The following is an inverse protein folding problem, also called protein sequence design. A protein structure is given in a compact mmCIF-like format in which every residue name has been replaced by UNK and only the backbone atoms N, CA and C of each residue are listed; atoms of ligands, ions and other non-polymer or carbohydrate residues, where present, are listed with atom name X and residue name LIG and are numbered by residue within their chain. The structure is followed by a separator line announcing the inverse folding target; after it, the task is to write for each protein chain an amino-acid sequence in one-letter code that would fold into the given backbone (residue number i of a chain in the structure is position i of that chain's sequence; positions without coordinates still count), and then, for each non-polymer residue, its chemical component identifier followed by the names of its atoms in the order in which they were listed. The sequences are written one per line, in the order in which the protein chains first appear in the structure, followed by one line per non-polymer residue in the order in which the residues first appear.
data_IF_821650830060
#
_entry.id   IF_821650830060
#
_cell.length_a   1.000
_cell.length_b   1.000
_cell.length_c   1.000
_cell.angle_alpha   90.00
_cell.angle_beta   90.00
_cell.angle_gamma   90.00
#
_symmetry.space_group_name_H-M   'P 1'
#
loop_
_entity.id
_entity.type
_entity.pdbx_description
1 polymer ?
#
# COMPACT_ATOMS: atom_id res chain seq x y z
N UNK A 1 0.30 -14.34 18.62
CA UNK A 1 1.04 -13.31 19.36
C UNK A 1 2.29 -13.41 18.79
N UNK A 2 3.07 -14.16 19.87
CA UNK A 2 4.35 -14.36 19.64
C UNK A 2 4.70 -15.36 18.20
N UNK A 3 4.06 -16.34 17.72
CA UNK A 3 4.25 -16.80 16.55
C UNK A 3 4.22 -15.57 15.83
N UNK A 4 3.28 -15.03 15.24
CA UNK A 4 3.12 -13.95 14.03
C UNK A 4 4.19 -13.14 14.56
N UNK A 5 4.76 -12.86 15.86
CA UNK A 5 5.90 -11.84 15.41
C UNK A 5 7.48 -12.66 15.24
N UNK A 6 7.45 -13.93 15.39
CA UNK A 6 8.59 -14.72 15.02
C UNK A 6 8.50 -14.35 13.32
N UNK A 7 7.22 -14.61 12.58
CA UNK A 7 7.22 -14.71 11.82
C UNK A 7 7.46 -13.74 10.76
N UNK A 8 7.05 -12.03 11.34
CA UNK A 8 7.28 -10.93 10.95
C UNK A 8 8.89 -10.74 10.93
N UNK A 9 9.18 -11.24 11.95
CA UNK A 9 11.02 -11.17 11.80
C UNK A 9 11.62 -11.85 10.92
N UNK A 10 11.31 -12.86 10.42
CA UNK A 10 11.74 -13.95 10.03
C UNK A 10 11.06 -13.77 7.93
N UNK A 11 10.37 -13.40 7.83
CA UNK A 11 9.95 -13.10 6.47
C UNK A 11 9.72 -11.91 6.37
N UNK A 12 10.36 -10.61 7.31
CA UNK A 12 10.22 -8.75 6.66
C UNK A 12 9.42 -8.53 5.49
N UNK A 13 7.94 -8.56 5.52
CA UNK A 13 7.45 -8.47 4.57
C UNK A 13 7.68 -6.66 4.19
N UNK A 14 7.56 -6.43 2.96
CA UNK A 14 8.46 -5.45 2.70
C UNK A 14 6.55 -4.72 2.22
N UNK A 15 6.45 -3.57 2.65
CA UNK A 15 5.13 -2.85 2.25
C UNK A 15 4.99 -3.03 0.79
N UNK A 16 4.27 -3.13 0.26
CA UNK A 16 3.81 -3.47 -1.50
C UNK A 16 2.26 -2.85 -1.70
N UNK A 17 2.13 -2.70 -2.75
CA UNK A 17 0.80 -2.29 -3.41
C UNK A 17 0.68 -3.00 -4.16
N UNK A 18 -0.43 -3.35 -4.13
CA UNK A 18 -1.32 -4.28 -5.67
C UNK A 18 -1.75 -3.22 -6.70
N UNK A 19 -1.77 -3.44 -7.71
CA UNK A 19 -2.93 -3.03 -8.90
C UNK A 19 -3.19 -4.35 -9.50
N UNK A 20 -4.25 -4.79 -9.83
CA UNK A 20 -5.04 -5.36 -10.93
C UNK A 20 -5.30 -4.81 -11.77
N UNK A 21 -5.51 -5.47 -13.32
CA UNK A 21 -5.77 -4.71 -14.49
C UNK A 21 -6.40 -5.79 -15.25
N UNK A 22 -7.52 -5.71 -15.83
CA UNK A 22 -8.53 -6.64 -16.00
C UNK A 22 -8.76 -5.82 -17.62
N UNK A 23 -8.10 -5.94 -19.07
CA UNK A 23 -8.38 -5.52 -20.16
C UNK A 23 -9.71 -5.63 -20.60
N UNK A 24 -10.13 -4.44 -21.34
CA UNK A 24 -11.06 -5.07 -21.89
C UNK A 24 -11.12 -5.33 -23.32
N UNK A 25 -9.69 -6.19 -23.75
CA UNK A 25 -9.33 -7.05 -24.64
C UNK A 25 -8.90 -7.80 -24.21
N UNK A 26 -8.13 -9.21 -24.97
CA UNK A 26 -7.66 -10.53 -24.01
C UNK A 26 -6.29 -9.84 -23.88
N UNK A 27 -6.28 -10.46 -22.80
CA UNK A 27 -4.67 -10.35 -22.10
C UNK A 27 -3.56 -10.21 -22.57
N UNK A 28 -3.76 -11.56 -23.25
CA UNK A 28 -2.20 -11.75 -24.22
C UNK A 28 -2.10 -11.34 -25.07
N UNK A 29 -3.03 -10.30 -25.44
CA UNK A 29 -3.08 -9.53 -26.75
C UNK A 29 -2.10 -8.76 -27.02
N UNK A 30 -1.03 -8.29 -27.86
CA UNK A 30 -0.06 -7.07 -27.92
C UNK A 30 -0.20 -5.89 -27.45
N UNK A 31 -0.99 -5.51 -27.32
CA UNK A 31 -1.66 -3.95 -26.83
C UNK A 31 -2.14 -4.55 -25.33
N UNK A 32 -2.62 -5.08 -25.06
CA UNK A 32 -2.53 -5.31 -23.14
C UNK A 32 -1.44 -5.63 -22.76
N UNK A 33 -0.41 -6.55 -23.81
CA UNK A 33 0.99 -6.56 -22.75
C UNK A 33 1.86 -5.52 -22.98
N UNK A 34 1.59 -4.33 -24.26
CA UNK A 34 2.46 -3.16 -24.33
C UNK A 34 2.03 -1.94 -22.65
N UNK A 35 0.04 -2.26 -22.80
CA UNK A 35 0.10 -1.11 -21.86
C UNK A 35 0.20 -2.06 -20.60
N UNK A 36 0.75 -3.03 -19.95
CA UNK A 36 0.83 -3.65 -18.79
C UNK A 36 2.52 -3.10 -18.59
N UNK A 37 3.15 -3.43 -19.77
CA UNK A 37 4.50 -3.08 -19.71
C UNK A 37 4.73 -1.36 -19.32
N UNK A 38 4.01 -1.01 -19.91
CA UNK A 38 4.20 0.75 -20.03
C UNK A 38 3.77 1.37 -18.48
N UNK A 39 2.21 0.52 -18.27
CA UNK A 39 2.10 1.17 -16.29
C UNK A 39 3.08 0.62 -15.49
N UNK A 40 3.78 -0.47 -15.99
CA UNK A 40 5.07 -1.43 -15.03
C UNK A 40 5.68 -0.16 -14.75
N UNK A 41 6.13 0.45 -15.91
CA UNK A 41 7.34 1.51 -16.12
C UNK A 41 6.92 2.71 -15.58
N UNK A 42 5.89 3.18 -16.01
CA UNK A 42 5.40 4.30 -14.90
C UNK A 42 5.19 4.10 -13.14
N UNK A 43 4.88 3.02 -13.13
CA UNK A 43 5.42 2.75 -11.32
C UNK A 43 6.39 2.73 -10.77
N UNK A 44 7.55 2.29 -12.04
CA UNK A 44 9.10 2.19 -11.78
C UNK A 44 10.00 3.68 -11.59
N UNK A 45 8.77 4.97 -12.26
CA UNK A 45 9.64 5.90 -11.79
C UNK A 45 9.18 6.75 -11.01
N UNK A 46 8.57 6.44 -10.09
CA UNK A 46 7.90 6.95 -8.63
C UNK A 46 8.90 6.71 -7.58
N UNK A 47 9.64 7.63 -6.58
CA UNK A 47 10.94 8.00 -6.07
C UNK A 47 10.66 6.84 -5.12
N UNK A 48 9.44 6.46 -4.13
CA UNK A 48 9.56 5.44 -3.17
C UNK A 48 9.37 4.23 -3.18
N UNK A 49 9.01 3.71 -5.09
CA UNK A 49 9.33 2.18 -5.54
C UNK A 49 10.51 1.81 -5.41
N UNK A 50 10.83 0.77 -4.86
CA UNK A 50 12.50 0.08 -5.26
C UNK A 50 12.00 -1.32 -6.44
N UNK A 51 10.97 -2.24 -6.43
CA UNK A 51 10.82 -2.59 -7.77
C UNK A 51 9.29 -2.77 -8.42
N UNK A 52 9.14 -3.32 -9.06
CA UNK A 52 7.57 -3.61 -9.95
C UNK A 52 7.68 -4.55 -10.56
N UNK A 53 6.99 -6.06 -10.02
CA UNK A 53 6.66 -7.17 -10.81
C UNK A 53 5.46 -7.29 -11.40
N UNK A 54 5.79 -7.86 -12.49
CA UNK A 54 4.25 -7.90 -13.75
C UNK A 54 4.10 -9.21 -14.31
N UNK A 55 3.13 -10.03 -15.08
CA UNK A 55 3.15 -11.39 -15.07
C UNK A 55 4.31 -10.74 -16.84
N UNK A 56 4.73 -9.64 -17.33
CA UNK A 56 5.63 -9.69 -17.94
C UNK A 56 7.10 -9.60 -17.81
N UNK A 57 7.44 -9.69 -16.59
CA UNK A 57 8.39 -9.76 -15.56
C UNK A 57 8.87 -11.51 -15.46
N UNK A 58 7.83 -12.41 -15.28
CA UNK A 58 7.90 -13.16 -14.32
C UNK A 58 8.96 -14.22 -15.49
N UNK A 59 9.68 -15.67 -14.90
CA UNK A 59 10.41 -16.31 -15.43
C UNK A 59 9.16 -17.00 -15.93
N UNK A 60 9.52 -18.02 -17.25
CA UNK A 60 8.84 -18.58 -17.87
C UNK A 60 9.54 -20.18 -17.83
N UNK A 61 9.52 -20.77 -16.98
CA UNK A 61 10.43 -22.11 -16.81
C UNK A 61 10.09 -22.94 -18.00
N UNK A 62 9.28 -23.55 -17.89
CA UNK A 62 8.88 -24.29 -19.81
C UNK A 62 9.08 -24.14 -20.92
N UNK A 63 9.45 -22.87 -20.76
CA UNK A 63 9.99 -22.67 -22.26
C UNK A 63 11.63 -22.61 -22.75
N UNK A 64 12.09 -23.37 -21.50
CA UNK A 64 13.65 -23.26 -21.46
C UNK A 64 14.31 -25.28 -21.90
N UNK A 65 14.66 -24.96 -23.43
CA UNK A 65 14.94 -26.44 -23.47
C UNK A 65 16.52 -26.48 -23.07
N UNK A 66 16.72 -27.09 -22.01
CA UNK A 66 18.25 -27.26 -21.39
C UNK A 66 17.88 -28.12 -20.08
N UNK A 67 19.28 -28.29 -19.48
CA UNK A 67 19.78 -28.53 -17.95
C UNK A 67 19.33 -27.84 -17.25
N UNK A 68 19.13 -27.74 -15.52
CA UNK A 68 18.82 -26.99 -14.74
C UNK A 68 19.96 -26.18 -14.45
N UNK A 69 21.07 -26.15 -15.06
CA UNK A 69 22.28 -24.76 -15.23
C UNK A 69 21.87 -23.98 -16.09
N UNK A 70 21.31 -24.43 -17.52
CA UNK A 70 20.99 -23.40 -18.57
C UNK A 70 19.23 -22.71 -18.42
N UNK A 71 18.81 -23.19 -17.07
CA UNK A 71 17.80 -22.27 -16.37
C UNK A 71 18.30 -20.95 -16.16
N UNK A 72 19.43 -21.36 -15.15
CA UNK A 72 19.66 -19.91 -14.42
C UNK A 72 19.98 -18.58 -15.23
N UNK A 73 20.97 -19.41 -16.22
CA UNK A 73 22.15 -18.27 -17.41
C UNK A 73 20.36 -17.85 -18.72
N UNK A 74 19.76 -18.77 -18.75
CA UNK A 74 18.89 -17.93 -20.12
C UNK A 74 17.31 -18.00 -19.75
N UNK A 75 16.61 -17.34 -18.35
CA UNK A 75 15.87 -16.85 -17.92
C UNK A 75 14.97 -16.10 -19.18
N UNK A 76 13.70 -16.82 -19.80
CA UNK A 76 12.97 -16.00 -20.80
C UNK A 76 11.97 -15.21 -20.07
N UNK A 77 11.54 -14.32 -20.23
CA UNK A 77 10.54 -13.77 -19.87
C UNK A 77 9.36 -13.32 -21.16
N UNK A 78 8.42 -12.48 -20.88
CA UNK A 78 7.55 -11.99 -21.86
C UNK A 78 8.07 -11.16 -22.79
N UNK A 79 8.65 -9.78 -22.06
CA UNK A 79 9.56 -8.71 -22.21
C UNK A 79 10.34 -8.92 -22.81
N UNK A 80 11.31 -10.15 -22.38
CA UNK A 80 12.55 -10.67 -23.18
C UNK A 80 12.60 -10.70 -24.68
N UNK A 81 11.48 -11.15 -25.12
CA UNK A 81 11.25 -11.61 -26.69
C UNK A 81 11.46 -13.00 -26.78
N UNK A 82 11.04 -13.34 -27.89
CA UNK A 82 11.41 -14.43 -28.31
C UNK A 82 10.61 -16.13 -27.61
N UNK A 83 9.69 -15.43 -26.83
CA UNK A 83 8.61 -16.26 -25.95
C UNK A 83 7.43 -16.76 -27.12
N UNK A 84 6.94 -18.01 -27.32
CA UNK A 84 5.37 -17.83 -27.68
C UNK A 84 4.85 -17.65 -26.98
N UNK A 85 3.47 -16.70 -27.08
CA UNK A 85 2.55 -16.07 -25.94
C UNK A 85 1.41 -17.31 -25.66
N UNK A 86 1.19 -18.10 -27.10
CA UNK A 86 0.43 -19.40 -26.44
C UNK A 86 0.62 -20.22 -25.68
N UNK A 87 1.97 -20.72 -25.74
CA UNK A 87 2.46 -21.39 -24.18
C UNK A 87 2.80 -20.18 -23.01
N UNK A 88 3.13 -19.48 -23.16
CA UNK A 88 3.12 -18.33 -21.74
C UNK A 88 1.77 -18.58 -21.23
N UNK A 89 0.84 -17.92 -21.63
CA UNK A 89 -0.60 -18.16 -21.37
C UNK A 89 -0.85 -19.25 -20.45
N UNK A 90 -0.59 -20.83 -21.11
CA UNK A 90 -0.69 -22.15 -20.52
C UNK A 90 0.37 -22.21 -19.54
N UNK A 91 1.27 -21.89 -19.49
CA UNK A 91 2.63 -22.29 -18.19
C UNK A 91 1.95 -21.09 -17.00
N UNK A 92 1.57 -20.22 -17.35
CA UNK A 92 1.12 -19.41 -16.62
C UNK A 92 -0.12 -19.59 -15.86
N UNK A 93 -0.86 -20.30 -16.59
CA UNK A 93 -2.69 -20.60 -16.06
C UNK A 93 -2.41 -21.51 -15.32
N UNK A 94 -1.14 -22.64 -15.24
CA UNK A 94 -1.23 -23.60 -15.11
C UNK A 94 0.35 -23.91 -14.32
N UNK A 95 0.75 -22.94 -13.56
CA UNK A 95 1.51 -22.74 -12.54
C UNK A 95 1.24 -22.26 -10.87
N UNK A 96 1.84 -23.31 -9.81
CA UNK A 96 1.37 -23.29 -8.84
C UNK A 96 1.64 -21.86 -8.35
N UNK A 97 2.88 -21.29 -8.86
CA UNK A 97 3.27 -19.92 -8.31
C UNK A 97 2.51 -18.70 -8.85
N UNK A 98 2.20 -19.07 -10.15
CA UNK A 98 1.48 -17.39 -11.18
C UNK A 98 0.48 -17.34 -11.12
N UNK A 99 -0.54 -18.79 -10.77
CA UNK A 99 -1.81 -18.80 -11.03
C UNK A 99 -2.82 -18.48 -9.94
N UNK A 100 -3.71 -17.30 -9.54
CA UNK A 100 -4.18 -17.00 -8.65
C UNK A 100 -3.18 -15.58 -7.80
N UNK A 101 -1.87 -15.85 -8.45
CA UNK A 101 -1.49 -14.50 -7.36
C UNK A 101 -1.13 -13.28 -8.71
N UNK A 102 -0.86 -13.38 -9.90
CA UNK A 102 -0.35 -12.95 -10.83
C UNK A 102 -1.20 -12.73 -11.98
N UNK A 103 -2.06 -14.04 -12.10
CA UNK A 103 -2.96 -14.57 -13.27
C UNK A 103 -3.94 -15.17 -12.58
N UNK A 104 -5.76 -14.19 -12.59
CA UNK A 104 -6.83 -14.51 -12.31
C UNK A 104 -7.14 -16.27 -13.18
N UNK A 105 -7.66 -16.93 -12.48
CA UNK A 105 -7.86 -18.13 -13.40
C UNK A 105 -8.44 -18.66 -14.23
N UNK A 106 -9.66 -17.67 -14.57
CA UNK A 106 -10.04 -17.52 -16.02
C UNK A 106 -8.74 -16.65 -17.09
N UNK A 107 -7.70 -16.31 -16.46
CA UNK A 107 -6.73 -15.55 -17.65
C UNK A 107 -6.82 -14.17 -18.22
N UNK A 108 -8.15 -13.56 -17.57
CA UNK A 108 -8.88 -12.04 -18.09
C UNK A 108 -8.04 -11.19 -16.92
N UNK A 109 -7.50 -11.59 -15.99
CA UNK A 109 -6.82 -9.98 -14.75
C UNK A 109 -5.91 -10.52 -15.00
N UNK A 110 -4.56 -9.28 -14.84
CA UNK A 110 -3.25 -9.91 -14.18
C UNK A 110 -3.09 -8.87 -13.01
N UNK A 111 -2.39 -9.03 -11.73
CA UNK A 111 -1.72 -8.37 -10.93
C UNK A 111 -0.24 -7.87 -10.97
N UNK A 112 -0.43 -6.31 -10.74
CA UNK A 112 1.23 -5.43 -10.82
C UNK A 112 1.69 -5.80 -9.20
N UNK A 113 2.53 -6.00 -8.80
CA UNK A 113 3.04 -5.99 -7.19
C UNK A 113 3.84 -4.48 -7.61
N UNK A 114 3.48 -3.92 -6.58
CA UNK A 114 4.82 -2.57 -6.62
C UNK A 114 5.50 -2.16 -5.41
N UNK A 115 6.22 -3.16 -4.90
CA UNK A 115 7.65 -2.95 -3.77
C UNK A 115 7.82 -1.95 -3.62
N UNK A 116 7.58 -1.23 -1.92
CA UNK A 116 8.07 -0.11 -1.63
C UNK A 116 9.32 -0.07 -1.23
N UNK A 117 9.94 0.63 -0.96
CA UNK A 117 11.43 0.82 -0.42
C UNK A 117 11.63 0.79 1.13
N UNK A 118 12.03 -0.23 1.52
CA UNK A 118 12.25 -0.36 2.99
C UNK A 118 12.62 0.97 4.01
N UNK A 119 12.14 1.02 5.14
CA UNK A 119 12.48 1.91 6.08
C UNK A 119 13.24 1.55 7.14
N UNK A 120 14.49 1.20 7.06
CA UNK A 120 15.48 0.01 8.02
C UNK A 120 15.77 0.63 9.63
N UNK A 121 15.49 2.08 9.40
CA UNK A 121 15.96 2.72 10.65
C UNK A 121 14.27 3.17 11.45
N UNK A 122 13.21 3.49 10.90
CA UNK A 122 12.06 3.60 11.32
C UNK A 122 11.48 2.02 12.02
N UNK A 123 11.73 0.73 11.23
CA UNK A 123 11.64 -0.69 11.67
C UNK A 123 12.32 -0.54 13.06
N UNK A 124 13.69 -0.44 13.04
CA UNK A 124 14.29 -0.40 14.21
C UNK A 124 13.63 0.37 15.38
N UNK A 125 13.19 1.78 15.45
CA UNK A 125 12.67 2.47 16.04
C UNK A 125 11.43 2.18 16.59
N UNK A 126 10.65 1.40 15.64
CA UNK A 126 9.37 0.65 15.98
C UNK A 126 9.66 -0.90 16.98
N UNK A 127 10.42 -0.80 16.50
CA UNK A 127 10.98 -2.39 17.53
C UNK A 127 11.72 -2.18 19.16
N UNK A 128 12.43 -1.12 19.24
CA UNK A 128 12.67 -0.55 20.23
C UNK A 128 11.18 0.14 21.16
N UNK A 129 10.68 1.14 20.68
CA UNK A 129 9.69 1.22 20.85
C UNK A 129 8.64 0.08 21.58
N UNK A 130 8.64 -0.43 20.98
CA UNK A 130 7.39 -2.05 20.87
C UNK A 130 8.02 -2.99 22.38
N UNK A 131 9.57 -2.89 22.24
CA UNK A 131 10.00 -3.29 23.54
C UNK A 131 10.02 -2.81 25.33
N UNK A 132 10.24 -1.52 25.20
CA UNK A 132 10.38 -0.85 25.88
C UNK A 132 8.20 -0.61 26.41
N UNK A 133 7.58 -0.45 25.59
CA UNK A 133 6.34 -0.60 25.92
C UNK A 133 6.15 -1.98 26.49
N UNK A 134 6.35 -3.10 26.11
CA UNK A 134 5.88 -4.16 26.87
C UNK A 134 6.74 -4.76 28.32
N UNK A 135 7.53 -3.87 28.14
CA UNK A 135 8.63 -4.04 29.14
C UNK A 135 7.84 -2.69 30.77
N UNK A 136 7.26 -1.94 30.00
CA UNK A 136 6.73 -0.30 31.03
C UNK A 136 5.47 -1.51 31.36
N UNK A 137 4.92 -2.43 30.39
CA UNK A 137 3.39 -2.86 31.29
C UNK A 137 3.58 -4.00 32.28
N UNK A 138 5.03 -4.94 32.02
CA UNK A 138 4.82 -6.45 32.55
C UNK A 138 5.87 -6.49 33.86
N UNK A 139 6.90 -5.15 33.83
CA UNK A 139 7.95 -5.41 34.85
C UNK A 139 8.22 -4.11 35.89
N UNK A 140 7.58 -2.60 34.64
CA UNK A 140 7.97 -1.69 34.90
C UNK A 140 9.29 -1.12 34.21
N UNK A 141 9.41 -0.03 34.36
CA UNK A 141 10.54 0.70 33.35
C UNK A 141 11.53 1.58 34.76
N UNK A 142 12.69 1.88 34.85
CA UNK A 142 13.88 2.22 35.59
C UNK A 142 13.66 3.89 35.05
N UNK A 143 13.93 4.58 35.86
CA UNK A 143 14.45 6.05 35.24
C UNK A 143 15.07 6.47 33.73
N UNK A 144 15.77 5.73 33.50
CA UNK A 144 16.64 5.78 32.37
C UNK A 144 15.96 5.55 31.34
N UNK A 145 15.32 3.96 31.59
CA UNK A 145 14.48 3.75 30.53
C UNK A 145 13.12 4.14 30.32
N UNK A 146 12.48 4.88 30.92
CA UNK A 146 11.64 5.86 31.32
C UNK A 146 11.94 7.22 29.89
N UNK A 147 12.97 7.59 30.32
CA UNK A 147 13.41 8.78 30.24
C UNK A 147 13.79 8.22 28.27
N UNK A 148 14.42 7.28 27.67
CA UNK A 148 14.45 6.63 26.94
C UNK A 148 13.25 6.04 26.01
N UNK A 149 12.10 6.10 26.32
CA UNK A 149 10.46 5.48 26.14
C UNK A 149 10.03 6.88 25.51
N UNK A 150 10.31 8.20 26.27
CA UNK A 150 9.50 9.28 26.11
C UNK A 150 10.51 9.77 24.81
N UNK A 151 12.14 9.66 24.44
CA UNK A 151 12.35 10.23 23.48
C UNK A 151 11.86 9.20 22.35
N UNK A 152 12.18 7.59 22.30
CA UNK A 152 11.61 6.87 20.99
C UNK A 152 10.40 7.40 20.78
N UNK A 153 9.58 7.77 21.69
CA UNK A 153 7.55 7.78 21.76
C UNK A 153 7.86 9.32 20.37
N UNK A 154 8.85 10.42 20.71
CA UNK A 154 9.08 11.69 20.13
C UNK A 154 9.61 11.56 18.47
N UNK A 155 10.73 11.01 18.57
CA UNK A 155 11.46 10.03 17.48
C UNK A 155 10.28 9.27 16.34
N UNK A 156 9.84 8.59 17.11
CA UNK A 156 8.70 7.61 16.30
C UNK A 156 7.62 8.55 15.62
N UNK A 157 6.95 9.24 16.73
CA UNK A 157 5.69 10.07 16.13
C UNK A 157 6.20 10.87 14.58
N UNK A 158 7.23 11.84 15.08
CA UNK A 158 8.39 12.49 13.98
C UNK A 158 8.25 12.05 12.90
N UNK A 159 8.96 10.72 12.75
CA UNK A 159 9.12 9.93 12.01
C UNK A 159 8.12 9.42 10.79
N UNK A 160 6.90 8.89 11.64
CA UNK A 160 6.04 8.23 11.35
C UNK A 160 4.59 9.24 10.32
N UNK A 161 5.17 10.44 10.41
CA UNK A 161 4.35 11.50 10.36
C UNK A 161 5.34 11.95 9.00
N UNK A 162 6.32 11.84 8.93
CA UNK A 162 6.86 12.21 7.77
C UNK A 162 6.83 10.88 6.36
N UNK A 163 7.17 9.58 7.24
CA UNK A 163 6.61 7.98 6.16
C UNK A 163 4.84 8.20 6.23
N UNK A 164 4.03 8.41 6.81
CA UNK A 164 2.91 8.52 6.25
C UNK A 164 2.31 9.86 5.42
N UNK A 165 3.19 10.79 5.39
CA UNK A 165 2.88 11.80 4.28
C UNK A 165 3.34 10.93 2.86
N UNK A 166 4.87 10.73 2.76
CA UNK A 166 5.38 9.96 1.19
C UNK A 166 4.25 8.83 1.09
N UNK A 167 4.03 7.77 1.91
CA UNK A 167 2.99 6.78 1.69
C UNK A 167 1.91 7.31 0.56
N UNK A 168 0.90 8.68 1.55
CA UNK A 168 -0.19 9.68 1.27
C UNK A 168 0.22 9.71 -0.37
N UNK A 169 1.19 10.60 -0.25
CA UNK A 169 2.23 11.34 -1.88
C UNK A 169 2.12 10.34 -2.68
N UNK A 170 2.49 9.03 -2.33
CA UNK A 170 2.99 7.75 -3.57
C UNK A 170 1.27 7.12 -3.62
N UNK A 171 0.29 6.93 -2.75
CA UNK A 171 -0.49 6.74 -3.04
C UNK A 171 -1.49 7.71 -4.52
N UNK A 172 -1.66 8.77 -3.86
CA UNK A 172 -2.02 9.64 -5.01
C UNK A 172 -1.93 9.74 -6.71
N UNK A 173 0.18 9.66 -6.23
CA UNK A 173 0.93 9.75 -7.61
C UNK A 173 -0.10 7.94 -8.31
N UNK A 174 0.40 6.78 -7.62
CA UNK A 174 -0.33 5.28 -8.63
C UNK A 174 -1.88 5.81 -8.91
N UNK A 175 -2.88 6.46 -8.23
CA UNK A 175 -3.62 6.73 -8.45
C UNK A 175 -3.71 7.57 -9.81
N UNK A 176 -3.34 8.72 -9.64
CA UNK A 176 -3.16 9.27 -10.66
C UNK A 176 -2.19 8.67 -12.03
N UNK A 177 -1.34 7.72 -11.73
CA UNK A 177 -1.33 6.61 -13.37
C UNK A 177 -2.15 5.82 -13.77
N UNK A 178 -2.73 5.09 -12.83
CA UNK A 178 -3.96 4.45 -13.17
C UNK A 178 -5.11 5.10 -13.47
N UNK A 179 -5.35 6.44 -13.62
CA UNK A 179 -6.57 6.99 -13.96
C UNK A 179 -6.35 7.04 -15.69
N UNK A 180 -5.02 7.39 -16.19
CA UNK A 180 -4.59 7.45 -17.62
C UNK A 180 -5.02 5.70 -18.30
N UNK A 181 -4.69 5.22 -17.27
CA UNK A 181 -5.44 3.66 -17.82
C UNK A 181 -6.33 3.22 -17.53
N UNK A 182 -7.18 3.76 -17.27
CA UNK A 182 -8.63 3.60 -16.80
C UNK A 182 -9.66 3.22 -18.56
N UNK A 183 -9.20 3.97 -19.14
CA UNK A 183 -9.67 3.91 -20.73
C UNK A 183 -9.91 2.27 -21.50
N UNK A 184 -8.70 1.84 -20.98
CA UNK A 184 -8.09 0.56 -21.54
C UNK A 184 -8.51 -0.89 -20.56
N UNK A 185 -9.29 -0.47 -19.49
CA UNK A 185 -10.04 -1.82 -19.13
C UNK A 185 -10.29 -1.14 -17.52
N UNK A 186 -10.90 -2.45 -16.34
CA UNK A 186 -11.00 -1.97 -15.00
C UNK A 186 -9.58 -2.24 -14.19
N UNK A 187 -9.05 -1.48 -13.48
CA UNK A 187 -7.81 -1.22 -12.62
C UNK A 187 -8.46 -0.78 -11.50
N UNK A 188 -7.99 -1.61 -10.35
CA UNK A 188 -8.45 -1.90 -9.05
C UNK A 188 -6.97 -1.58 -8.30
N UNK A 189 -6.64 -0.78 -6.93
CA UNK A 189 -5.48 -0.88 -6.32
C UNK A 189 -5.93 -1.40 -5.25
N UNK A 190 -5.05 -2.02 -4.27
CA UNK A 190 -5.41 -2.52 -3.01
C UNK A 190 -3.79 -2.81 -1.84
N UNK A 191 -3.61 -2.87 -0.79
CA UNK A 191 -2.83 -3.06 -0.13
C UNK A 191 -2.85 -2.98 1.12
N UNK A 192 -1.77 -3.15 2.14
CA UNK A 192 -2.09 -2.65 3.67
C UNK A 192 -2.06 -1.10 3.49
N UNK A 193 -0.71 -0.56 3.16
CA UNK A 193 -0.91 1.04 2.94
C UNK A 193 -1.42 1.75 2.55
N UNK A 194 -2.27 1.11 1.14
CA UNK A 194 -3.52 1.93 0.94
C UNK A 194 -4.53 1.76 1.90
N UNK A 195 -4.88 1.21 2.39
CA UNK A 195 -5.92 0.79 3.25
C UNK A 195 -5.89 1.68 4.25
N UNK A 196 -5.09 1.70 4.68
CA UNK A 196 -4.39 2.72 6.34
C UNK A 196 -4.30 3.24 5.78
N UNK A 197 -3.77 4.43 4.57
CA UNK A 197 -3.86 5.52 4.01
C UNK A 197 -5.70 6.26 3.85
N UNK A 198 -6.39 5.52 3.59
CA UNK A 198 -7.68 5.71 2.90
C UNK A 198 -8.39 5.85 4.54
N UNK A 199 -8.38 4.83 5.73
CA UNK A 199 -9.19 4.83 6.74
C UNK A 199 -8.71 5.89 7.56
N UNK A 200 -7.00 6.34 7.32
CA UNK A 200 -6.55 8.18 8.19
C UNK A 200 -7.79 9.07 7.36
N UNK A 201 -7.52 9.05 6.37
CA UNK A 201 -8.20 10.28 5.01
C UNK A 201 -9.76 10.31 5.59
N UNK A 202 -10.40 9.01 5.79
CA UNK A 202 -11.54 9.07 6.08
C UNK A 202 -12.21 9.27 6.89
N UNK A 203 -11.55 8.97 7.82
CA UNK A 203 -11.78 9.68 9.49
C UNK A 203 -11.72 11.28 10.05
N UNK A 204 -10.76 11.39 9.14
CA UNK A 204 -10.08 13.14 9.20
C UNK A 204 -11.28 13.59 8.91
N UNK A 205 -11.64 13.02 7.50
CA UNK A 205 -13.02 14.10 6.99
C UNK A 205 -14.15 13.72 7.54
N UNK A 206 -14.71 12.64 7.95
CA UNK A 206 -15.59 12.19 8.97
C UNK A 206 -15.76 12.97 10.28
N UNK A 207 -14.94 13.17 11.51
CA UNK A 207 -14.49 14.28 12.19
C UNK A 207 -15.01 16.09 11.91
N UNK A 208 -14.24 16.31 10.65
CA UNK A 208 -14.26 17.47 10.54
C UNK A 208 -16.21 17.73 9.92
N UNK A 209 -16.47 17.06 9.10
CA UNK A 209 -17.75 17.01 8.59
C UNK A 209 -18.83 16.58 9.90
N UNK A 210 -18.76 15.96 10.87
CA UNK A 210 -19.13 15.49 11.90
C UNK A 210 -18.91 16.97 12.82
N UNK A 211 -17.44 16.62 13.57
CA UNK A 211 -17.35 18.23 13.98
C UNK A 211 -18.27 19.24 13.86
N UNK A 212 -18.08 19.97 12.15
CA UNK A 212 -19.36 20.98 12.01
C UNK A 212 -20.46 20.78 12.00
N UNK A 213 -21.23 20.11 11.38
CA UNK A 213 -22.55 19.53 11.87
C UNK A 213 -22.83 19.72 13.20
N UNK A 214 -22.71 19.08 13.97
CA UNK A 214 -22.78 19.10 15.36
C UNK A 214 -22.77 20.72 16.12
N UNK A 215 -21.42 21.85 15.44
CA UNK A 215 -21.32 22.69 16.29
C UNK A 215 -22.97 23.57 15.36
N UNK A 216 -22.77 23.31 14.23
CA UNK A 216 -23.95 23.78 13.54
C UNK A 216 -25.15 23.82 13.72
N UNK A 217 -25.30 22.79 14.54
CA UNK A 217 -26.81 22.23 15.16
C UNK A 217 -26.57 22.83 16.37
N UNK A 218 -25.41 22.67 16.97
CA UNK A 218 -25.77 23.37 18.59
C UNK A 218 -25.79 24.94 18.71
N UNK A 219 -25.11 25.56 17.71
CA UNK A 219 -25.35 27.15 17.59
C UNK A 219 -26.99 27.41 16.90
N UNK A 220 -27.84 26.36 15.68
CA UNK A 220 -28.84 26.42 15.66
C UNK A 220 -30.55 26.31 16.56
N UNK A 221 -29.35 25.70 17.47
CA UNK A 221 -30.29 24.95 18.29
C UNK A 221 -30.85 26.09 19.58
N UNK A 222 -29.14 26.88 19.88
CA UNK A 222 -29.37 28.22 21.00
C UNK A 222 -29.86 28.95 20.38
N UNK A 223 -29.71 29.16 18.90
CA UNK A 223 -30.38 30.62 18.54
C UNK A 223 -31.76 30.60 18.45
N UNK A 224 -32.43 29.09 18.21
CA UNK A 224 -33.91 29.13 18.36
C UNK A 224 -34.43 29.49 19.87
N UNK A 225 -33.48 28.89 21.09
CA UNK A 225 -34.36 29.14 21.87
C UNK A 225 -33.55 30.14 22.64
N UNK A 226 -32.54 31.03 22.36
CA UNK A 226 -31.86 32.40 22.90
C UNK A 226 -32.82 33.37 22.26
N UNK A 227 -32.74 33.24 21.02
CA UNK A 227 -33.01 34.17 20.17
C UNK A 227 -32.73 35.67 20.01
N UNK A 228 -31.39 35.89 20.91
CA UNK A 228 -30.48 36.78 21.47
C UNK A 228 -29.03 36.11 20.58
N UNK A 229 -28.40 36.48 19.51
CA UNK A 229 -26.96 36.57 19.22
C UNK A 229 -26.34 36.46 20.98
N UNK A 230 -26.32 37.47 21.56
CA UNK A 230 -25.25 37.38 23.02
C UNK A 230 -25.38 36.46 23.84
N UNK A 231 -26.67 35.61 23.49
CA UNK A 231 -26.69 34.55 24.55
C UNK A 231 -26.11 33.16 23.68
N UNK A 232 -25.91 33.43 22.69
CA UNK A 232 -24.81 32.05 21.80
C UNK A 232 -23.91 32.20 21.63
N UNK A 233 -23.37 33.29 21.83
CA UNK A 233 -21.70 34.04 21.68
C UNK A 233 -21.48 33.13 22.90
N UNK A 234 -21.93 33.90 24.33
CA UNK A 234 -21.61 33.60 25.32
C UNK A 234 -21.12 32.51 25.66
N UNK A 235 -22.07 31.28 25.46
CA UNK A 235 -21.17 30.00 25.78
C UNK A 235 -20.10 29.46 25.12
N UNK A 236 -20.35 29.33 23.83
CA UNK A 236 -19.48 29.59 22.54
C UNK A 236 -17.96 30.15 23.14
N UNK A 237 -18.06 31.09 23.22
CA UNK A 237 -16.43 31.81 23.85
C UNK A 237 -16.05 31.39 24.88
N UNK A 238 -16.79 30.89 25.92
CA UNK A 238 -16.49 30.28 27.31
C UNK A 238 -15.91 28.66 27.11
N UNK A 239 -15.86 28.25 25.74
CA UNK A 239 -15.83 26.41 25.43
C UNK A 239 -14.54 26.28 24.52
N UNK A 240 -13.95 27.60 23.85
CA UNK A 240 -12.80 28.16 23.48
C UNK A 240 -11.70 28.80 24.55
#
# INVERSE_FOLDING_TARGET
LKLFRETLERYATRDFLFVTFTPDEDLFSQSSLDRITSLRDEFRTLEPVESVISMVDVPLVKQIDGSLSDIADNVRTIEGGGVDIAKAKQELLNSPIYKELIISADGRTTAIQVNLKDKPEFLKLQRERTQLLIKHTAEGLDENEQLRLEQVLAEYTAQKNVIDKINHDNIVDVREILDKYKQYGDLHMGGVTMITDDMITYIKNDLIVFGVGVFLFLVGMLSIIFRKLRWVLLPLLSCF
#
